data_IF_528053556671
#
_entry.id   IF_528053556671
#
_cell.length_a   1.000
_cell.length_b   1.000
_cell.length_c   1.000
_cell.angle_alpha   90.00
_cell.angle_beta   90.00
_cell.angle_gamma   90.00
#
_symmetry.space_group_name_H-M   'P 1'
#
loop_
_entity.id
_entity.type
_entity.pdbx_description
1 polymer ?
#
# COMPACT_ATOMS: atom_id res chain seq x y z
N UNK A 1 5.09 30.15 30.18
CA UNK A 1 5.36 29.62 29.28
C UNK A 1 6.19 28.66 29.24
N UNK A 2 5.75 27.28 29.23
CA UNK A 2 6.69 25.98 29.20
C UNK A 2 6.66 25.96 27.71
N UNK A 3 8.13 25.91 27.69
CA UNK A 3 8.62 25.20 26.51
C UNK A 3 8.09 23.44 26.63
N UNK A 4 7.47 23.24 25.93
CA UNK A 4 6.97 21.70 25.29
C UNK A 4 8.60 21.36 24.37
N UNK A 5 8.70 21.11 25.67
CA UNK A 5 10.06 19.94 25.00
C UNK A 5 9.59 18.64 23.45
N UNK A 6 10.42 19.05 22.72
CA UNK A 6 9.70 17.98 21.60
C UNK A 6 10.56 16.62 21.90
N UNK A 7 9.50 15.91 22.07
CA UNK A 7 10.05 14.48 22.20
C UNK A 7 10.98 13.79 21.28
N UNK A 8 11.74 14.40 20.75
CA UNK A 8 12.66 13.86 19.03
C UNK A 8 13.19 12.58 19.54
N UNK A 9 12.69 11.55 20.28
CA UNK A 9 13.52 10.30 20.61
C UNK A 9 12.75 9.25 20.50
N UNK A 10 11.77 9.62 19.62
CA UNK A 10 10.55 8.34 19.30
C UNK A 10 11.39 7.44 17.53
N UNK A 11 12.22 6.75 17.63
CA UNK A 11 12.76 5.97 16.56
C UNK A 11 11.61 5.69 16.32
N UNK A 12 11.08 5.39 14.60
CA UNK A 12 9.92 5.65 14.15
C UNK A 12 9.43 4.55 13.97
N UNK A 13 8.17 3.77 15.45
CA UNK A 13 7.81 2.76 14.88
C UNK A 13 6.20 2.48 14.17
N UNK A 14 5.44 3.67 13.85
CA UNK A 14 4.78 4.10 13.27
C UNK A 14 4.20 5.59 12.64
N UNK A 15 3.41 6.27 11.73
CA UNK A 15 3.55 7.18 11.55
C UNK A 15 2.00 7.81 11.26
N UNK A 16 0.91 9.00 11.31
CA UNK A 16 0.17 8.99 11.16
C UNK A 16 -0.68 9.64 9.82
N UNK A 17 -1.64 8.40 9.26
CA UNK A 17 -2.74 9.20 8.43
C UNK A 17 -4.07 9.49 8.87
N UNK A 18 -4.85 10.32 8.07
CA UNK A 18 -6.04 11.03 8.24
C UNK A 18 -6.92 10.36 7.04
N UNK A 19 -8.26 10.15 7.34
CA UNK A 19 -9.26 10.18 7.22
C UNK A 19 -10.13 10.95 6.44
N UNK A 20 -10.79 10.83 5.37
CA UNK A 20 -11.76 11.99 4.88
C UNK A 20 -12.57 12.40 6.03
N UNK A 21 -13.03 11.60 6.97
CA UNK A 21 -13.44 12.38 8.33
C UNK A 21 -12.77 12.84 9.61
N UNK A 22 -11.18 12.71 9.28
CA UNK A 22 -10.07 13.49 9.93
C UNK A 22 -9.75 12.29 11.27
N UNK A 23 -10.22 11.42 11.25
CA UNK A 23 -9.83 10.02 11.73
C UNK A 23 -8.55 9.75 11.91
N UNK A 24 -7.90 9.82 12.78
CA UNK A 24 -6.30 9.30 12.41
C UNK A 24 -5.89 7.57 12.52
N UNK A 25 -4.98 7.33 11.77
CA UNK A 25 -5.17 5.98 11.87
C UNK A 25 -3.25 5.72 12.17
N UNK A 26 -2.63 4.91 12.69
CA UNK A 26 -1.36 4.65 12.70
C UNK A 26 -1.16 3.29 11.50
N UNK A 27 0.19 4.20 11.00
CA UNK A 27 0.56 3.18 10.02
C UNK A 27 2.45 2.69 10.52
N UNK A 28 2.38 1.58 10.78
CA UNK A 28 3.25 0.93 11.20
C UNK A 28 4.51 0.27 10.45
N UNK A 29 5.58 0.37 10.86
CA UNK A 29 6.61 -0.76 9.84
C UNK A 29 6.49 -1.52 10.06
N UNK A 30 6.50 -2.77 8.99
CA UNK A 30 6.49 -4.02 8.04
C UNK A 30 7.12 -4.83 8.96
N UNK A 31 6.55 -6.14 9.13
CA UNK A 31 7.49 -7.02 10.16
C UNK A 31 8.11 -7.91 9.01
N UNK A 32 9.11 -8.87 9.87
CA UNK A 32 9.86 -9.30 8.44
C UNK A 32 9.48 -10.77 8.06
N UNK A 33 8.04 -11.23 8.81
CA UNK A 33 6.98 -12.18 7.79
C UNK A 33 6.28 -11.78 6.95
N UNK A 34 6.12 -10.84 6.85
CA UNK A 34 5.47 -9.98 5.84
C UNK A 34 6.12 -9.68 4.62
N UNK A 35 7.08 -9.09 4.50
CA UNK A 35 8.01 -9.07 4.01
C UNK A 35 8.25 -9.77 2.38
N UNK A 36 7.74 -11.17 2.40
CA UNK A 36 7.63 -11.24 0.98
C UNK A 36 5.89 -10.88 0.07
N UNK A 37 4.78 -10.98 0.74
CA UNK A 37 3.51 -10.42 0.41
C UNK A 37 3.78 -8.99 0.02
N UNK A 38 5.01 -8.12 0.74
CA UNK A 38 5.00 -6.60 0.24
C UNK A 38 5.65 -6.71 -1.09
N UNK A 39 6.63 -7.61 -1.22
CA UNK A 39 7.78 -7.55 -2.43
C UNK A 39 6.88 -8.09 -3.65
N UNK A 40 6.40 -9.10 -3.50
CA UNK A 40 4.85 -9.41 -4.35
C UNK A 40 4.28 -8.07 -4.86
N UNK A 41 3.50 -7.50 -4.13
CA UNK A 41 2.65 -6.59 -3.77
C UNK A 41 3.37 -5.33 -4.95
N UNK A 42 4.38 -4.91 -4.59
CA UNK A 42 5.63 -3.69 -5.30
C UNK A 42 6.13 -4.22 -6.57
N UNK A 43 6.11 -5.33 -6.88
CA UNK A 43 6.41 -6.23 -8.20
C UNK A 43 5.24 -5.59 -9.09
N UNK A 44 4.13 -5.84 -8.93
CA UNK A 44 2.86 -5.73 -9.47
C UNK A 44 2.22 -4.53 -9.54
N UNK A 45 2.16 -3.79 -8.53
CA UNK A 45 1.07 -2.38 -8.25
C UNK A 45 2.56 -1.05 -8.11
N UNK A 46 2.48 0.13 -8.48
CA UNK A 46 2.44 0.96 -8.03
C UNK A 46 1.45 2.16 -7.59
N UNK A 47 1.67 2.66 -6.23
CA UNK A 47 0.96 3.72 -5.66
C UNK A 47 0.26 4.39 -6.42
N UNK A 48 1.36 5.05 -7.39
CA UNK A 48 0.94 6.46 -8.38
C UNK A 48 -0.19 5.83 -9.04
N UNK A 49 -0.51 4.37 -9.77
CA UNK A 49 -1.47 3.96 -10.35
C UNK A 49 -2.83 3.42 -9.89
N UNK A 50 -2.95 3.06 -8.46
CA UNK A 50 -4.19 2.65 -8.25
C UNK A 50 -5.37 2.85 -8.84
N UNK A 51 -5.82 3.90 -9.51
CA UNK A 51 -6.96 4.16 -9.66
C UNK A 51 -7.16 3.49 -11.10
N UNK A 52 -5.66 3.11 -11.78
CA UNK A 52 -6.22 2.40 -13.23
C UNK A 52 -6.08 0.90 -13.22
N UNK A 53 -5.55 0.56 -11.29
CA UNK A 53 -5.49 -1.23 -11.39
C UNK A 53 -7.78 -1.03 -10.66
N UNK A 54 -7.97 -0.29 -10.22
CA UNK A 54 -8.99 -0.79 -10.10
C UNK A 54 -9.67 -0.72 -10.89
N UNK A 55 -9.83 -0.01 -11.83
CA UNK A 55 -10.71 0.34 -13.60
C UNK A 55 -10.32 -1.31 -14.40
N UNK A 56 -9.04 -1.75 -14.08
CA UNK A 56 -8.26 -2.68 -14.87
C UNK A 56 -8.89 -3.74 -15.10
N UNK A 57 -10.00 -4.48 -16.19
CA UNK A 57 -10.49 -5.48 -16.87
C UNK A 57 -9.80 -6.66 -16.18
N UNK A 58 -10.38 -7.78 -16.05
CA UNK A 58 -10.00 -9.18 -16.07
C UNK A 58 -9.82 -9.48 -17.65
N UNK A 59 -8.74 -10.05 -18.02
CA UNK A 59 -8.19 -10.28 -19.21
C UNK A 59 -8.12 -11.68 -19.19
N UNK A 60 -9.27 -12.72 -20.22
CA UNK A 60 -8.88 -13.96 -20.24
C UNK A 60 -8.12 -14.63 -21.18
N UNK A 61 -7.60 -16.19 -21.48
CA UNK A 61 -6.75 -16.58 -21.71
C UNK A 61 -6.31 -16.52 -23.28
N UNK A 62 -7.32 -15.66 -23.46
CA UNK A 62 -7.09 -15.26 -25.50
C UNK A 62 -6.96 -14.45 -25.39
N UNK A 63 -6.89 -13.20 -24.67
CA UNK A 63 -6.37 -11.66 -24.61
C UNK A 63 -7.83 -10.63 -24.10
N UNK A 64 -8.84 -11.47 -24.60
CA UNK A 64 -10.31 -10.76 -24.47
C UNK A 64 -10.42 -10.50 -23.20
N UNK A 65 -11.45 -9.17 -23.06
CA UNK A 65 -12.11 -8.91 -21.74
C UNK A 65 -12.88 -9.80 -20.91
N UNK A 66 -12.71 -10.50 -20.05
CA UNK A 66 -13.93 -11.24 -19.89
C UNK A 66 -15.35 -10.24 -19.46
N UNK A 67 -16.31 -10.96 -19.69
CA UNK A 67 -17.51 -10.79 -19.07
C UNK A 67 -18.69 -11.84 -18.65
N UNK A 68 -19.32 -10.96 -17.90
CA UNK A 68 -20.28 -11.90 -17.14
C UNK A 68 -21.59 -12.06 -18.69
N UNK A 69 -22.64 -12.88 -18.08
CA UNK A 69 -23.38 -13.39 -19.00
C UNK A 69 -24.42 -12.47 -19.17
N UNK A 70 -24.35 -11.44 -18.59
CA UNK A 70 -25.07 -10.17 -18.55
C UNK A 70 -25.14 -9.24 -19.58
N UNK A 71 -22.99 -9.58 -20.27
CA UNK A 71 -22.39 -8.96 -20.96
C UNK A 71 -21.63 -7.59 -20.52
N UNK A 72 -21.65 -7.36 -18.79
CA UNK A 72 -20.72 -6.30 -17.74
C UNK A 72 -19.53 -6.75 -17.80
N UNK A 73 -18.50 -5.60 -17.98
CA UNK A 73 -16.94 -5.99 -17.81
C UNK A 73 -16.70 -6.77 -16.54
N UNK A 74 -15.79 -7.69 -16.01
CA UNK A 74 -15.42 -8.21 -15.54
C UNK A 74 -14.31 -7.50 -14.53
N UNK A 75 -14.35 -6.86 -13.45
CA UNK A 75 -13.03 -6.19 -12.91
C UNK A 75 -12.36 -7.06 -11.90
N UNK A 76 -13.00 -7.82 -11.32
CA UNK A 76 -12.25 -8.40 -9.95
C UNK A 76 -11.16 -9.48 -10.60
N UNK A 77 -10.05 -8.34 -10.59
CA UNK A 77 -8.29 -8.30 -11.15
C UNK A 77 -7.53 -9.16 -9.86
N UNK A 78 -8.06 -8.87 -8.80
CA UNK A 78 -7.77 -9.13 -7.70
C UNK A 78 -6.89 -8.04 -6.45
N UNK A 79 -6.40 -6.59 -7.49
CA UNK A 79 -6.15 -5.77 -7.05
C UNK A 79 -6.70 -5.04 -5.89
N UNK A 80 -8.06 -5.18 -5.11
CA UNK A 80 -8.67 -4.70 -4.43
C UNK A 80 -8.59 -5.70 -2.99
N UNK A 81 -8.10 -6.78 -3.24
CA UNK A 81 -7.78 -7.79 -2.37
C UNK A 81 -6.55 -7.66 -1.80
N UNK A 82 -5.74 -7.46 -2.93
CA UNK A 82 -4.13 -7.51 -2.72
C UNK A 82 -3.54 -6.20 -1.55
N UNK A 83 -4.63 -5.05 -2.04
CA UNK A 83 -4.49 -3.51 -1.67
C UNK A 83 -5.09 -3.84 0.05
N UNK A 84 -6.00 -4.55 -0.03
CA UNK A 84 -6.67 -4.95 1.87
C UNK A 84 -6.06 -5.65 2.12
N UNK A 85 -5.09 -6.64 2.16
CA UNK A 85 -4.19 -7.27 3.02
C UNK A 85 -3.00 -5.86 3.48
N UNK A 86 -2.48 -5.45 2.12
CA UNK A 86 -1.06 -4.59 2.73
C UNK A 86 -1.60 -3.52 3.50
N UNK A 87 -3.36 -3.29 3.05
CA UNK A 87 -3.69 -1.99 4.10
C UNK A 87 -3.75 -2.48 5.99
N UNK A 88 -4.26 -4.09 5.81
CA UNK A 88 -4.13 -4.53 7.37
C UNK A 88 -2.67 -4.56 7.72
N UNK A 89 -1.79 -5.36 6.79
CA UNK A 89 -0.12 -5.40 7.63
C UNK A 89 -0.38 -4.22 8.30
N UNK A 90 -0.24 -3.13 7.22
CA UNK A 90 0.29 -2.04 7.57
C UNK A 90 -0.28 -1.27 8.77
N UNK A 91 -1.58 -1.20 9.16
CA UNK A 91 -2.57 -0.99 10.69
C UNK A 91 -2.23 -2.25 11.38
N UNK A 92 -1.12 -2.79 11.23
CA UNK A 92 -1.05 -3.86 12.31
C UNK A 92 -2.04 -5.14 12.62
N UNK A 93 -3.15 -5.06 11.86
CA UNK A 93 -4.15 -5.85 11.85
C UNK A 93 -5.34 -5.14 13.31
N UNK A 94 -4.74 -4.07 13.86
CA UNK A 94 -5.94 -3.78 14.67
C UNK A 94 -7.27 -3.02 14.05
N UNK A 95 -7.73 -3.00 12.67
CA UNK A 95 -9.10 -2.62 12.18
C UNK A 95 -9.53 -3.77 11.49
N UNK A 96 -10.65 -4.14 11.50
CA UNK A 96 -10.81 -5.21 10.82
C UNK A 96 -10.86 -5.02 9.08
N UNK A 97 -11.59 -5.96 8.29
CA UNK A 97 -11.37 -5.42 6.91
C UNK A 97 -12.49 -4.79 6.96
N UNK A 98 -14.00 -4.82 7.62
CA UNK A 98 -15.29 -4.47 7.31
C UNK A 98 -15.00 -2.48 8.21
N UNK A 99 -14.07 -2.69 8.92
CA UNK A 99 -13.97 -1.22 9.61
C UNK A 99 -13.17 -0.68 8.64
N UNK A 100 -12.54 -0.99 8.09
CA UNK A 100 -11.43 0.15 7.22
C UNK A 100 -12.05 0.20 5.98
N UNK A 101 -12.83 -0.56 5.48
CA UNK A 101 -14.04 -0.30 3.87
C UNK A 101 -15.37 1.08 4.52
N UNK A 102 -15.48 1.05 5.62
CA UNK A 102 -16.25 2.84 6.09
C UNK A 102 -15.32 3.87 5.84
N UNK A 103 -14.14 3.53 6.06
CA UNK A 103 -13.24 5.28 5.54
C UNK A 103 -12.52 4.88 4.98
N UNK A 104 -12.33 4.17 4.11
CA UNK A 104 -10.84 3.98 3.16
C UNK A 104 -11.22 4.33 1.55
N UNK A 105 -10.77 5.43 1.26
CA UNK A 105 -10.58 5.78 0.41
C UNK A 105 -9.69 5.86 -0.69
N UNK A 106 -9.46 5.98 -2.70
CA UNK A 106 -8.29 5.81 -2.82
C UNK A 106 -7.07 6.41 -2.52
N UNK A 107 -7.57 8.13 -2.26
CA UNK A 107 -6.65 8.75 -1.81
C UNK A 107 -6.13 8.21 -0.41
N UNK A 108 -6.76 8.23 0.73
CA UNK A 108 -6.39 7.37 1.90
C UNK A 108 -5.53 5.88 1.51
N UNK A 109 -6.21 5.00 0.89
CA UNK A 109 -5.27 3.99 0.58
C UNK A 109 -4.07 3.94 -0.22
N UNK A 110 -3.62 5.00 -1.07
CA UNK A 110 -2.48 5.46 -1.70
C UNK A 110 -1.88 6.06 -0.71
N UNK A 111 -1.94 7.29 0.24
CA UNK A 111 -1.19 7.28 1.76
C UNK A 111 -0.92 6.66 2.25
N UNK A 112 -1.57 5.35 2.78
CA UNK A 112 -1.37 4.13 3.75
C UNK A 112 -0.07 3.52 3.22
N UNK A 113 -0.55 2.90 1.50
CA UNK A 113 0.51 2.57 0.84
C UNK A 113 2.17 3.30 0.89
N UNK A 114 2.04 4.22 0.59
CA UNK A 114 3.29 5.16 0.47
C UNK A 114 3.77 4.94 1.79
N UNK A 115 3.49 5.39 2.36
CA UNK A 115 3.50 5.83 4.05
C UNK A 115 4.28 4.19 4.87
N UNK A 116 3.77 3.70 4.66
CA UNK A 116 3.90 2.08 4.93
C UNK A 116 5.34 1.38 4.68
N UNK A 117 5.48 1.44 2.66
CA UNK A 117 6.67 1.21 2.38
C UNK A 117 7.74 2.02 2.86
N UNK A 118 7.22 3.64 3.31
CA UNK A 118 8.78 4.64 3.50
C UNK A 118 9.17 4.20 4.60
N UNK A 119 8.37 3.97 5.74
CA UNK A 119 8.24 3.37 7.23
C UNK A 119 8.97 2.16 7.38
N UNK A 120 8.70 1.58 6.76
CA UNK A 120 9.19 -0.15 6.28
C UNK A 120 10.68 0.55 5.70
N UNK A 121 11.11 1.10 5.25
CA UNK A 121 12.32 1.55 4.64
C UNK A 121 12.79 0.78 3.20
N UNK A 122 11.24 0.49 2.67
CA UNK A 122 10.98 -0.09 1.35
C UNK A 122 11.77 1.21 0.18
N UNK A 123 12.55 1.73 -0.19
CA UNK A 123 13.04 2.40 -1.48
C UNK A 123 12.42 2.14 -2.29
N UNK A 124 11.33 2.78 -2.88
CA UNK A 124 11.66 2.26 -4.46
C UNK A 124 12.59 2.59 -5.16
N UNK A 125 13.06 1.14 -5.35
CA UNK A 125 14.97 0.77 -5.95
C UNK A 125 14.54 1.20 -7.36
N UNK A 126 14.98 2.39 -7.58
CA UNK A 126 15.26 2.98 -9.12
C UNK A 126 16.23 2.37 -9.34
N UNK A 127 15.99 2.28 -11.15
CA UNK A 127 16.34 0.75 -11.51
C UNK A 127 18.73 1.29 -11.61
N UNK A 128 18.43 2.44 -11.55
CA UNK A 128 19.96 3.13 -11.24
C UNK A 128 20.73 2.37 -10.33
N UNK A 129 19.90 2.02 -8.71
CA UNK A 129 20.93 1.77 -7.66
C UNK A 129 20.67 0.78 -7.48
N UNK A 130 20.42 -0.33 -8.25
CA UNK A 130 20.60 -2.06 -8.81
C UNK A 130 22.45 -1.72 -9.08
N UNK A 131 22.53 -0.93 -10.67
CA UNK A 131 23.45 -1.56 -11.28
C UNK A 131 24.82 -0.46 -10.10
N UNK A 132 24.46 0.80 -9.32
CA UNK A 132 25.52 0.67 -8.15
C UNK A 132 26.20 -0.18 -7.08
N UNK A 133 24.77 -0.85 -6.70
CA UNK A 133 25.13 -1.82 -5.89
C UNK A 133 25.87 -3.06 -6.63
N UNK A 134 25.83 -3.32 -7.79
CA UNK A 134 26.20 -4.50 -8.43
C UNK A 134 28.10 -4.34 -9.15
N UNK A 135 28.65 -3.22 -8.94
CA UNK A 135 29.80 -2.66 -9.39
C UNK A 135 30.18 -1.79 -8.14
N UNK A 136 29.87 -2.27 -6.61
CA UNK A 136 30.22 -1.63 -5.87
C UNK A 136 30.77 0.08 -5.56
N UNK A 137 30.00 1.02 -5.72
CA UNK A 137 30.03 2.20 -5.56
C UNK A 137 29.15 2.60 -4.34
N UNK A 138 28.89 1.92 -3.25
CA UNK A 138 28.90 2.27 -2.15
C UNK A 138 29.29 1.03 -0.88
#
# INVERSE_FOLDING_TARGET
MAEEKSNDNVIGLYEIVRDRYGKKHKVYSAKFKDLHTIMNFTQHYSPDSFGLYMLAPVIDKDGEVDMDAEGNINYDNGFYDDLMEMIEMALDHRETREQIEEWLDVEVARNIIMVYLRVSQFKKNNPLNLEKRLIGEI
#
